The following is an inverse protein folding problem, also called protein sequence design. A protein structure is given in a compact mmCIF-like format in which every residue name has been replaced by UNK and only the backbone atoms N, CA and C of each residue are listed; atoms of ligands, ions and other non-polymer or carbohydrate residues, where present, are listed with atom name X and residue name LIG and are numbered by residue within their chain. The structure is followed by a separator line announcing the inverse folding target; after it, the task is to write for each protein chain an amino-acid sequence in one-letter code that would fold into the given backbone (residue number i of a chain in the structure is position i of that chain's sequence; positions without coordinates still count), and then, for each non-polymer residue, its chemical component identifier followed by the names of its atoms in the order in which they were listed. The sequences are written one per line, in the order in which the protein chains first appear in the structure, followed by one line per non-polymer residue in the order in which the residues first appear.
data_IF_474386095812
#
_entry.id   IF_474386095812
#
_cell.length_a   1.000
_cell.length_b   1.000
_cell.length_c   1.000
_cell.angle_alpha   90.00
_cell.angle_beta   90.00
_cell.angle_gamma   90.00
#
_symmetry.space_group_name_H-M   'P 1'
#
loop_
_entity.id
_entity.type
_entity.pdbx_description
1 polymer ?
#
# COMPACT_ATOMS: atom_id res chain seq x y z
N UNK A 1 20.55 23.92 26.13
CA UNK A 1 19.54 22.83 26.64
C UNK A 1 19.67 21.41 26.08
N UNK A 2 19.67 20.37 26.80
CA UNK A 2 19.78 18.78 26.51
C UNK A 2 18.74 18.26 27.20
N UNK A 3 18.06 17.46 26.47
CA UNK A 3 17.22 16.66 27.19
C UNK A 3 17.60 15.16 27.10
N UNK A 4 17.92 14.30 27.72
CA UNK A 4 17.43 13.03 28.33
C UNK A 4 16.97 11.76 26.81
N UNK A 5 17.20 11.42 26.67
CA UNK A 5 18.59 9.78 27.51
C UNK A 5 17.29 8.50 27.87
N UNK A 6 16.68 7.75 27.26
CA UNK A 6 16.58 6.60 27.46
C UNK A 6 17.15 5.26 26.92
N UNK A 7 17.58 4.62 28.37
CA UNK A 7 18.55 3.09 28.28
C UNK A 7 17.08 2.05 28.19
N UNK A 8 17.50 1.19 27.90
CA UNK A 8 17.14 0.00 27.41
C UNK A 8 17.55 -0.74 28.59
N UNK A 9 16.82 -1.85 28.65
CA UNK A 9 16.46 -2.98 29.80
C UNK A 9 15.94 -2.95 31.11
N UNK A 10 15.59 -4.54 31.31
CA UNK A 10 14.91 -5.05 32.39
C UNK A 10 13.52 -6.12 32.51
N UNK A 11 13.83 -7.10 31.75
CA UNK A 11 12.80 -8.23 32.40
C UNK A 11 12.32 -8.76 33.55
N UNK A 12 11.78 -8.93 34.47
CA UNK A 12 11.42 -9.55 35.53
C UNK A 12 10.31 -10.42 35.83
N UNK A 13 10.30 -11.82 35.53
CA UNK A 13 9.68 -13.10 35.75
C UNK A 13 9.88 -13.29 37.53
N UNK A 14 8.59 -13.42 37.64
CA UNK A 14 8.25 -14.33 39.23
C UNK A 14 6.78 -13.95 39.79
N UNK A 15 5.81 -14.96 39.50
CA UNK A 15 5.55 -16.21 39.93
C UNK A 15 5.09 -16.68 41.08
N UNK A 16 3.86 -17.70 41.10
CA UNK A 16 3.17 -18.46 42.54
C UNK A 16 2.34 -17.42 42.89
N UNK A 17 0.49 -18.22 43.01
CA UNK A 17 0.81 -19.19 42.88
C UNK A 17 -0.66 -19.74 43.38
N UNK A 18 -1.74 -20.47 42.78
CA UNK A 18 -2.67 -21.49 43.30
C UNK A 18 -3.73 -20.90 44.12
N UNK A 19 -5.16 -21.10 43.64
CA UNK A 19 -6.21 -21.82 44.87
C UNK A 19 -7.02 -22.65 43.73
N UNK A 20 -7.14 -23.79 43.92
CA UNK A 20 -8.12 -24.48 43.19
C UNK A 20 -9.71 -24.55 44.44
N UNK A 21 -10.29 -24.48 43.19
CA UNK A 21 -11.59 -24.83 43.73
C UNK A 21 -12.50 -25.52 42.57
N UNK A 22 -12.83 -26.87 42.97
CA UNK A 22 -13.27 -28.29 42.05
C UNK A 22 -14.85 -27.73 41.62
N UNK A 23 -15.59 -27.33 40.60
CA UNK A 23 -16.43 -27.12 40.45
C UNK A 23 -16.93 -27.86 39.36
N UNK A 24 -18.31 -29.15 39.42
CA UNK A 24 -18.87 -30.09 38.64
C UNK A 24 -19.99 -29.45 37.46
N UNK A 25 -19.90 -29.89 36.07
CA UNK A 25 -21.28 -30.22 35.46
C UNK A 25 -21.62 -28.94 34.78
N UNK A 26 -21.53 -28.36 33.34
CA UNK A 26 -22.74 -28.76 32.57
C UNK A 26 -22.68 -28.67 31.39
N UNK A 27 -22.91 -29.31 30.47
CA UNK A 27 -22.68 -29.88 29.07
C UNK A 27 -24.36 -28.34 28.52
N UNK A 28 -23.96 -27.58 27.92
CA UNK A 28 -25.49 -27.15 27.08
C UNK A 28 -24.61 -26.52 25.67
N UNK A 29 -25.17 -27.39 25.32
CA UNK A 29 -25.41 -27.15 23.49
C UNK A 29 -25.90 -26.00 22.99
N UNK A 30 -25.12 -25.19 22.78
CA UNK A 30 -26.11 -24.03 21.88
C UNK A 30 -26.06 -24.23 20.90
N UNK A 31 -26.71 -24.51 19.93
CA UNK A 31 -27.26 -24.74 18.43
C UNK A 31 -28.10 -23.29 17.80
N UNK A 32 -26.72 -22.34 17.67
CA UNK A 32 -27.44 -21.25 16.93
C UNK A 32 -27.99 -21.62 15.33
N UNK A 33 -29.16 -20.72 15.43
CA UNK A 33 -29.72 -21.09 14.01
C UNK A 33 -28.98 -20.25 13.35
N UNK A 34 -28.83 -20.69 11.07
CA UNK A 34 -28.35 -20.00 10.74
C UNK A 34 -29.68 -18.89 10.35
N UNK A 35 -28.75 -17.68 10.90
CA UNK A 35 -29.89 -16.33 10.22
C UNK A 35 -29.07 -15.84 9.04
N UNK A 36 -30.14 -16.64 8.18
CA UNK A 36 -30.43 -16.40 6.57
C UNK A 36 -30.69 -14.67 6.11
N UNK A 37 -29.71 -14.09 6.13
CA UNK A 37 -29.66 -12.32 6.38
C UNK A 37 -29.87 -12.35 4.43
N UNK A 38 -31.59 -12.36 4.06
CA UNK A 38 -31.52 -12.05 2.44
C UNK A 38 -30.48 -10.49 2.24
N UNK A 39 -29.94 -10.88 0.92
CA UNK A 39 -28.83 -9.85 0.27
C UNK A 39 -30.00 -8.23 0.38
N UNK A 40 -28.96 -7.72 0.99
CA UNK A 40 -29.56 -6.06 0.62
C UNK A 40 -29.44 -5.79 -0.62
N UNK A 41 -30.35 -5.23 -1.19
CA UNK A 41 -30.14 -4.47 -2.68
C UNK A 41 -29.65 -3.85 -2.17
N UNK A 42 -28.54 -2.85 -2.90
CA UNK A 42 -27.35 -1.94 -2.90
C UNK A 42 -28.70 -0.44 -3.28
N UNK A 43 -29.36 -0.39 -2.83
CA UNK A 43 -29.89 1.04 -3.73
C UNK A 43 -29.05 1.93 -2.97
N UNK A 44 -28.12 2.28 -3.73
CA UNK A 44 -27.11 3.19 -3.77
C UNK A 44 -27.86 4.76 -3.70
N UNK A 45 -28.14 5.66 -2.98
CA UNK A 45 -28.63 6.66 -2.57
C UNK A 45 -28.10 7.60 -4.19
N UNK A 46 -28.96 8.19 -4.60
CA UNK A 46 -28.82 9.26 -5.63
C UNK A 46 -27.52 10.02 -5.86
N UNK A 47 -26.92 10.14 -6.63
CA UNK A 47 -25.37 11.03 -5.88
C UNK A 47 -25.86 12.22 -6.02
N UNK A 48 -25.04 13.16 -4.93
CA UNK A 48 -25.41 14.71 -4.43
C UNK A 48 -24.27 15.42 -5.34
N UNK A 49 -25.14 16.60 -5.36
CA UNK A 49 -23.96 17.77 -6.10
C UNK A 49 -22.82 17.79 -5.25
N UNK A 50 -22.87 17.65 -4.42
CA UNK A 50 -21.22 17.69 -3.32
C UNK A 50 -20.46 16.16 -3.36
N UNK A 51 -20.89 14.97 -3.49
CA UNK A 51 -20.21 14.24 -4.43
C UNK A 51 -19.57 14.29 -5.87
N UNK A 52 -20.03 14.67 -6.75
CA UNK A 52 -19.61 15.38 -7.89
C UNK A 52 -18.18 15.93 -7.73
N UNK A 53 -18.44 17.03 -6.56
CA UNK A 53 -17.62 18.13 -6.39
C UNK A 53 -16.17 17.17 -5.66
N UNK A 54 -16.68 16.27 -4.71
CA UNK A 54 -15.49 16.02 -4.16
C UNK A 54 -14.47 14.58 -5.03
N UNK A 55 -15.22 13.73 -5.77
CA UNK A 55 -14.61 13.30 -6.58
C UNK A 55 -13.96 13.86 -8.13
N UNK A 56 -14.21 15.30 -8.19
CA UNK A 56 -13.37 16.13 -9.14
C UNK A 56 -11.80 16.43 -7.84
N UNK A 57 -11.89 16.95 -6.83
CA UNK A 57 -10.96 17.09 -6.61
C UNK A 57 -9.87 15.74 -6.40
N UNK A 58 -10.72 14.38 -5.86
CA UNK A 58 -9.78 13.26 -5.54
C UNK A 58 -9.33 13.18 -6.95
N UNK A 59 -9.77 12.45 -8.19
CA UNK A 59 -9.46 12.48 -9.34
C UNK A 59 -8.39 13.94 -9.55
N UNK A 60 -8.61 15.23 -8.95
CA UNK A 60 -7.63 16.12 -9.69
C UNK A 60 -6.05 15.65 -8.77
N UNK A 61 -6.20 15.05 -7.11
CA UNK A 61 -4.98 14.94 -6.33
C UNK A 61 -4.27 13.47 -7.01
N UNK A 62 -4.91 12.36 -7.69
CA UNK A 62 -4.50 11.04 -8.50
C UNK A 62 -3.57 11.35 -8.84
N UNK A 63 -4.86 12.16 -10.20
CA UNK A 63 -4.05 12.76 -11.41
C UNK A 63 -2.08 13.61 -11.22
N UNK A 64 -2.38 14.16 -10.43
CA UNK A 64 -1.08 14.97 -9.36
C UNK A 64 0.11 13.54 -8.85
N UNK A 65 -0.51 12.64 -7.97
CA UNK A 65 0.02 11.35 -7.63
C UNK A 65 0.90 10.88 -8.96
N UNK A 66 0.16 10.54 -9.81
CA UNK A 66 0.48 9.74 -11.00
C UNK A 66 1.86 10.41 -12.11
N UNK A 67 1.45 11.67 -11.93
CA UNK A 67 2.52 12.54 -12.29
C UNK A 67 3.78 12.70 -11.85
N UNK A 68 4.11 12.53 -10.56
CA UNK A 68 4.62 12.84 -9.90
C UNK A 68 5.55 10.97 -10.09
N UNK A 69 4.62 10.29 -9.69
CA UNK A 69 5.69 8.59 -10.03
C UNK A 69 5.89 8.24 -11.03
N UNK A 70 5.66 8.85 -12.16
CA UNK A 70 6.08 8.80 -13.25
C UNK A 70 7.45 9.78 -13.62
N UNK A 71 7.39 11.01 -13.12
CA UNK A 71 8.68 11.57 -12.99
C UNK A 71 9.61 10.81 -11.75
N UNK A 72 9.13 10.23 -10.51
CA UNK A 72 10.45 9.19 -10.28
C UNK A 72 10.93 8.39 -11.05
N UNK A 73 10.16 7.76 -11.29
CA UNK A 73 9.99 6.35 -11.88
C UNK A 73 10.89 6.96 -13.60
N UNK A 74 11.36 8.30 -14.11
CA UNK A 74 12.03 8.47 -14.98
C UNK A 74 14.14 8.88 -14.67
N UNK A 75 13.51 9.13 -13.18
CA UNK A 75 14.82 9.44 -12.28
C UNK A 75 15.77 7.76 -12.25
N UNK A 76 14.35 7.28 -11.85
CA UNK A 76 15.24 5.87 -11.43
C UNK A 76 16.09 5.20 -12.64
N UNK A 77 14.89 5.33 -13.55
CA UNK A 77 15.39 4.59 -14.96
C UNK A 77 16.98 5.49 -15.38
N UNK A 78 17.00 7.09 -14.70
CA UNK A 78 18.20 7.66 -15.40
C UNK A 78 19.40 6.83 -14.39
N UNK A 79 19.50 6.82 -13.35
CA UNK A 79 20.50 6.05 -12.06
C UNK A 79 20.44 4.84 -12.47
N UNK A 80 19.71 4.08 -12.62
CA UNK A 80 19.73 2.63 -12.79
C UNK A 80 20.61 2.60 -14.21
N UNK A 81 20.78 3.48 -15.24
CA UNK A 81 21.44 3.82 -16.62
C UNK A 81 22.74 4.03 -16.38
N UNK A 82 23.07 4.98 -15.46
CA UNK A 82 24.37 5.38 -15.06
C UNK A 82 25.00 4.44 -13.93
N UNK A 83 24.62 3.71 -13.20
CA UNK A 83 25.10 2.37 -12.52
C UNK A 83 25.51 1.75 -13.35
N UNK A 84 24.76 1.33 -14.27
CA UNK A 84 25.07 0.10 -15.20
C UNK A 84 26.33 0.92 -16.48
N UNK A 85 26.80 2.30 -16.24
CA UNK A 85 27.96 2.57 -17.25
C UNK A 85 28.74 2.44 -16.11
N UNK A 86 28.42 2.52 -15.11
CA UNK A 86 29.74 2.68 -14.57
C UNK A 86 30.24 1.09 -14.29
N UNK A 87 29.26 0.11 -13.40
CA UNK A 87 29.43 -1.29 -13.94
C UNK A 87 30.49 -1.52 -14.89
N UNK A 88 29.88 -0.96 -15.83
CA UNK A 88 31.02 -1.04 -17.15
C UNK A 88 32.67 -0.93 -17.21
N UNK A 89 32.37 0.40 -16.82
CA UNK A 89 33.81 1.36 -16.22
C UNK A 89 34.84 0.41 -15.39
N UNK A 90 33.86 0.33 -14.12
CA UNK A 90 34.51 -0.75 -12.93
C UNK A 90 35.32 -2.13 -13.48
N UNK A 91 34.31 -2.53 -14.32
CA UNK A 91 34.91 -3.70 -14.83
C UNK A 91 36.32 -3.74 -15.88
N UNK A 92 36.25 -2.58 -16.57
CA UNK A 92 37.38 -2.15 -17.47
C UNK A 92 38.62 -1.70 -16.38
N UNK A 93 38.44 -0.99 -15.85
CA UNK A 93 39.07 -0.85 -14.76
C UNK A 93 39.89 -2.19 -14.07
N UNK A 94 39.64 -2.88 -13.60
CA UNK A 94 39.83 -3.85 -13.51
C UNK A 94 38.88 -4.31 -11.80
N UNK A 95 38.48 -3.51 -11.51
CA UNK A 95 37.67 -4.15 -9.78
C UNK A 95 37.23 -5.13 -9.56
N UNK A 96 37.58 -5.45 -8.40
CA UNK A 96 37.27 -6.67 -7.66
C UNK A 96 36.06 -7.65 -8.09
N UNK A 97 35.73 -8.81 -8.29
CA UNK A 97 34.47 -9.61 -8.33
C UNK A 97 33.70 -9.37 -7.46
N UNK A 98 34.12 -9.04 -6.38
CA UNK A 98 33.30 -8.58 -5.40
C UNK A 98 32.66 -7.31 -5.15
N UNK A 99 32.88 -6.33 -5.81
CA UNK A 99 32.97 -4.94 -6.20
C UNK A 99 31.84 -5.20 -7.12
N UNK A 100 31.86 -6.04 -8.26
CA UNK A 100 31.12 -6.02 -9.44
C UNK A 100 30.11 -7.07 -9.00
N UNK A 101 30.57 -7.93 -8.56
CA UNK A 101 28.90 -8.39 -7.82
C UNK A 101 27.94 -7.80 -6.79
N UNK A 102 28.54 -6.83 -5.81
CA UNK A 102 27.57 -5.48 -5.20
C UNK A 102 26.97 -4.64 -5.94
N UNK A 103 27.47 -4.27 -7.05
CA UNK A 103 26.73 -3.10 -8.06
C UNK A 103 25.72 -4.14 -8.92
N UNK A 104 25.98 -5.24 -9.49
CA UNK A 104 24.87 -6.42 -10.41
C UNK A 104 24.05 -6.44 -8.89
N UNK A 105 23.69 -6.83 -7.52
CA UNK A 105 22.87 -6.77 -6.86
C UNK A 105 22.03 -5.73 -6.58
N UNK A 106 22.57 -4.15 -6.83
CA UNK A 106 21.96 -3.14 -6.59
C UNK A 106 20.97 -3.10 -7.76
N UNK A 107 22.24 -3.17 -8.84
CA UNK A 107 20.97 -3.09 -10.59
C UNK A 107 19.98 -3.80 -10.12
N UNK A 108 19.98 -5.16 -9.76
CA UNK A 108 18.74 -5.59 -9.47
C UNK A 108 17.47 -5.29 -8.54
N UNK A 109 18.27 -5.00 -7.28
CA UNK A 109 17.24 -4.35 -6.68
C UNK A 109 16.43 -3.37 -7.31
N UNK A 110 17.48 -2.01 -7.94
CA UNK A 110 16.20 -1.21 -8.36
C UNK A 110 15.53 -1.86 -9.81
N UNK A 111 15.68 -2.28 -10.17
CA UNK A 111 15.02 -3.16 -11.45
C UNK A 111 13.70 -3.76 -10.73
N UNK A 112 13.85 -4.37 -9.64
CA UNK A 112 12.61 -4.85 -9.10
C UNK A 112 11.15 -3.63 -8.15
N UNK A 113 12.02 -3.00 -7.89
CA UNK A 113 11.33 -1.44 -7.26
C UNK A 113 11.03 -0.47 -8.81
N UNK A 114 11.50 -0.39 -9.49
CA UNK A 114 11.13 0.37 -10.93
C UNK A 114 9.82 -0.77 -11.83
N UNK A 115 10.18 -2.07 -11.12
CA UNK A 115 8.86 -3.16 -11.73
C UNK A 115 7.71 -2.62 -10.90
N UNK A 116 8.19 -3.01 -9.30
CA UNK A 116 6.47 -2.11 -8.69
C UNK A 116 6.29 -0.89 -8.66
N UNK A 117 6.70 -0.12 -8.94
CA UNK A 117 6.49 1.36 -9.02
C UNK A 117 5.39 0.95 -10.96
N UNK A 118 6.12 0.75 -11.25
CA UNK A 118 4.74 0.91 -13.13
C UNK A 118 3.80 -0.27 -12.73
N UNK A 119 3.69 -1.21 -11.53
CA UNK A 119 2.36 -1.52 -11.54
C UNK A 119 1.78 -0.95 -10.81
N UNK A 120 2.15 -0.25 -9.51
CA UNK A 120 1.48 0.59 -8.98
C UNK A 120 0.76 1.64 -9.73
N UNK A 121 1.99 2.54 -10.31
CA UNK A 121 1.23 3.28 -11.80
C UNK A 121 -0.20 2.65 -12.48
N UNK A 122 -0.36 1.36 -12.59
CA UNK A 122 -1.02 0.97 -13.56
C UNK A 122 -2.12 1.06 -12.92
N UNK A 123 -2.14 0.43 -11.30
CA UNK A 123 -3.56 0.29 -10.91
C UNK A 123 -4.30 1.76 -10.66
N UNK A 124 -3.03 2.79 -10.38
CA UNK A 124 -3.99 4.23 -9.97
C UNK A 124 -4.53 4.60 -11.44
N UNK A 125 -3.78 4.32 -12.24
CA UNK A 125 -4.13 4.71 -13.77
C UNK A 125 -5.61 4.32 -13.98
N UNK A 126 -5.71 2.67 -13.66
CA UNK A 126 -7.33 1.94 -13.39
C UNK A 126 -8.13 2.38 -12.79
N UNK A 127 -7.62 2.82 -11.33
CA UNK A 127 -8.49 3.26 -10.69
C UNK A 127 -9.09 5.02 -10.99
N UNK A 128 -8.23 5.96 -11.30
CA UNK A 128 -8.59 6.67 -11.68
C UNK A 128 -9.21 7.17 -13.21
N UNK A 129 -9.65 5.73 -14.47
CA UNK A 129 -10.49 5.54 -14.75
C UNK A 129 -11.93 4.96 -14.49
N UNK A 130 -12.08 4.56 -13.62
CA UNK A 130 -13.25 4.15 -12.82
C UNK A 130 -13.89 5.12 -12.41
N UNK A 131 -12.99 6.20 -11.55
CA UNK A 131 -13.57 7.23 -10.55
C UNK A 131 -13.88 8.34 -11.87
N UNK A 132 -13.27 8.22 -12.90
CA UNK A 132 -13.97 9.47 -14.16
C UNK A 132 -15.52 8.69 -14.68
N UNK A 133 -15.28 7.44 -14.51
CA UNK A 133 -16.70 6.75 -15.19
C UNK A 133 -18.10 7.00 -14.21
N UNK A 134 -17.78 6.47 -13.07
CA UNK A 134 -18.18 6.82 -12.00
C UNK A 134 -18.68 8.26 -11.53
N UNK A 135 -18.12 9.42 -12.03
CA UNK A 135 -18.50 10.52 -11.13
C UNK A 135 -19.16 11.33 -13.08
N UNK A 136 -18.97 10.55 -13.96
CA UNK A 136 -19.92 10.66 -14.85
C UNK A 136 -20.83 10.22 -15.07
N UNK A 137 -21.30 9.03 -14.68
CA UNK A 137 -22.65 8.52 -14.08
C UNK A 137 -23.66 9.21 -12.90
N UNK A 138 -22.59 9.53 -12.03
CA UNK A 138 -23.25 10.66 -10.74
C UNK A 138 -23.62 12.01 -11.78
N UNK A 139 -22.82 12.42 -12.47
CA UNK A 139 -23.47 14.32 -13.01
C UNK A 139 -23.92 13.08 -13.68
N UNK A 140 -24.60 12.67 -14.76
CA UNK A 140 -26.04 12.16 -15.18
C UNK A 140 -27.26 12.23 -14.69
N UNK A 141 -27.10 11.39 -13.22
CA UNK A 141 -28.59 11.11 -12.38
C UNK A 141 -28.61 12.35 -12.25
N UNK A 142 -27.54 13.39 -11.61
CA UNK A 142 -28.16 14.61 -11.47
C UNK A 142 -28.49 15.53 -11.78
N UNK A 143 -28.74 15.61 -13.53
CA UNK A 143 -29.10 16.17 -14.80
C UNK A 143 -30.24 15.85 -15.39
N UNK A 144 -30.61 14.63 -14.97
CA UNK A 144 -31.98 13.55 -15.52
C UNK A 144 -32.99 13.83 -14.40
N UNK A 145 -32.49 14.72 -13.23
CA UNK A 145 -33.93 15.23 -12.30
C UNK A 145 -34.25 16.39 -12.66
#
# INVERSE_FOLDING_TARGET
MKIQLWTVGGATLLGLALLGSSGVSQAQQTTTPPSTTPPATSTTPPATQGDVRKDTQDIRQDRKGIRQDKKDLREDRRERRQDRRELREDRREGASQAELAKDREELRKDNQDIRKDKQDLRKDRRDLHQDRKERRHDRREAQGK
#
